data_IF_495560975432
#
_entry.id   IF_495560975432
#
_cell.length_a   1.000
_cell.length_b   1.000
_cell.length_c   1.000
_cell.angle_alpha   90.00
_cell.angle_beta   90.00
_cell.angle_gamma   90.00
#
_symmetry.space_group_name_H-M   'P 1'
#
loop_
_entity.id
_entity.type
_entity.pdbx_description
1 polymer ?
#
# COMPACT_ATOMS: atom_id res chain seq x y z
N UNK A 1 -17.84 -11.77 -4.48
CA UNK A 1 -17.12 -10.53 -4.33
C UNK A 1 -15.80 -10.01 -5.28
N UNK A 2 -15.78 -8.71 -5.88
CA UNK A 2 -14.69 -8.37 -6.55
C UNK A 2 -13.34 -8.44 -6.20
N UNK A 3 -12.20 -8.54 -7.45
CA UNK A 3 -11.08 -8.67 -6.25
C UNK A 3 -10.22 -8.10 -7.28
N UNK A 4 -9.10 -7.76 -6.67
CA UNK A 4 -7.48 -7.06 -7.38
C UNK A 4 -7.23 -8.74 -8.17
N UNK A 5 -7.19 -8.26 -9.30
CA UNK A 5 -6.38 -9.68 -10.33
C UNK A 5 -4.75 -10.06 -9.43
N UNK A 6 -3.71 -9.41 -9.18
CA UNK A 6 -2.74 -9.45 -8.58
C UNK A 6 -2.90 -9.66 -6.89
N UNK A 7 -3.30 -9.02 -6.37
CA UNK A 7 -3.51 -9.26 -4.91
C UNK A 7 -4.45 -10.31 -4.30
N UNK A 8 -5.89 -10.65 -5.32
CA UNK A 8 -6.79 -10.93 -4.65
C UNK A 8 -7.40 -10.23 -3.65
N UNK A 9 -7.04 -8.72 -3.38
CA UNK A 9 -7.85 -8.23 -2.37
C UNK A 9 -9.53 -7.87 -3.11
N UNK A 10 -10.57 -7.47 -2.05
CA UNK A 10 -11.11 -6.77 -2.72
C UNK A 10 -10.97 -5.63 -3.54
N UNK A 11 -11.85 -4.67 -4.49
CA UNK A 11 -11.25 -3.86 -5.34
C UNK A 11 -12.64 -2.87 -5.38
N UNK A 12 -13.47 -2.53 -5.03
CA UNK A 12 -14.77 -1.99 -4.69
C UNK A 12 -15.84 -2.50 -6.18
N UNK A 13 -16.05 -3.56 -5.88
CA UNK A 13 -17.77 -4.25 -6.48
C UNK A 13 -17.76 -5.47 -6.23
N UNK A 14 -18.48 -6.23 -6.52
CA UNK A 14 -19.53 -7.45 -6.51
C UNK A 14 -20.26 -7.85 -7.34
N UNK A 15 -20.52 -9.25 -7.27
CA UNK A 15 -21.65 -9.38 -8.48
C UNK A 15 -23.35 -9.54 -6.83
N UNK A 16 -24.18 -9.73 -7.52
CA UNK A 16 -25.22 -10.19 -6.52
C UNK A 16 -26.10 -10.98 -7.21
N UNK A 17 -26.75 -11.85 -7.21
CA UNK A 17 -27.29 -12.75 -7.97
C UNK A 17 -28.72 -13.10 -7.01
N UNK A 18 -29.73 -12.64 -7.70
CA UNK A 18 -31.35 -12.70 -7.20
C UNK A 18 -31.57 -14.31 -7.89
N UNK A 19 -32.58 -15.09 -6.76
CA UNK A 19 -33.58 -15.98 -7.94
C UNK A 19 -34.33 -15.43 -8.92
N UNK A 20 -34.85 -14.41 -9.26
CA UNK A 20 -35.65 -13.72 -10.10
C UNK A 20 -35.71 -12.38 -10.23
N UNK A 21 -35.45 -12.41 -11.79
CA UNK A 21 -35.55 -11.19 -12.59
C UNK A 21 -36.25 -10.00 -11.70
N UNK A 22 -37.15 -9.98 -11.35
CA UNK A 22 -38.29 -9.05 -10.49
C UNK A 22 -37.31 -8.50 -9.21
N UNK A 23 -36.83 -8.99 -8.78
CA UNK A 23 -35.71 -8.74 -7.52
C UNK A 23 -34.49 -8.28 -8.10
N UNK A 24 -34.21 -8.58 -8.42
CA UNK A 24 -33.01 -7.69 -9.32
C UNK A 24 -33.64 -6.58 -10.10
N UNK A 25 -34.45 -6.38 -10.55
CA UNK A 25 -34.76 -4.88 -11.11
C UNK A 25 -35.80 -4.13 -9.86
N UNK A 26 -35.70 -4.74 -8.92
CA UNK A 26 -36.38 -4.00 -7.71
C UNK A 26 -35.10 -3.35 -6.79
N UNK A 27 -34.08 -4.75 -7.20
CA UNK A 27 -32.60 -4.12 -6.20
C UNK A 27 -31.64 -2.58 -7.24
N UNK A 28 -32.29 -2.57 -8.53
CA UNK A 28 -32.36 -1.48 -9.13
C UNK A 28 -33.14 -0.07 -9.13
N UNK A 29 -33.79 -0.50 -8.96
CA UNK A 29 -34.64 0.83 -8.74
C UNK A 29 -34.77 1.42 -7.09
N UNK A 30 -34.65 0.24 -6.15
CA UNK A 30 -34.80 1.06 -4.72
C UNK A 30 -33.51 0.83 -3.80
N UNK A 31 -32.78 0.12 -4.36
CA UNK A 31 -31.26 0.08 -3.37
C UNK A 31 -30.20 0.62 -4.64
N UNK A 32 -30.22 0.84 -5.62
CA UNK A 32 -29.19 1.92 -6.64
C UNK A 32 -29.51 3.56 -6.12
N UNK A 33 -28.15 3.94 -5.82
CA UNK A 33 -28.24 5.63 -5.92
C UNK A 33 -27.92 5.54 -4.20
N UNK A 34 -28.40 4.48 -3.10
CA UNK A 34 -28.43 4.38 -1.71
C UNK A 34 -27.40 3.99 -0.99
N UNK A 35 -26.88 4.66 0.01
CA UNK A 35 -26.18 4.75 0.84
C UNK A 35 -25.19 3.17 1.22
N UNK A 36 -23.90 2.70 1.36
CA UNK A 36 -23.42 1.30 1.68
C UNK A 36 -22.05 1.85 1.92
N UNK A 37 -21.99 1.93 3.65
CA UNK A 37 -20.48 2.40 4.93
C UNK A 37 -20.23 4.05 3.90
N UNK A 38 -21.59 4.63 4.29
CA UNK A 38 -21.21 6.09 3.71
C UNK A 38 -20.94 6.59 1.97
N UNK A 39 -20.83 5.34 1.31
CA UNK A 39 -20.76 5.42 -0.12
C UNK A 39 -21.95 5.23 -1.03
N UNK A 40 -22.12 6.43 -1.93
CA UNK A 40 -23.62 6.04 -2.44
C UNK A 40 -23.00 4.86 -3.52
N UNK A 41 -23.69 3.73 -3.58
CA UNK A 41 -23.49 2.45 -4.41
C UNK A 41 -24.28 2.48 -5.70
N UNK A 42 -23.95 2.27 -6.94
CA UNK A 42 -24.16 1.93 -8.23
C UNK A 42 -24.51 0.59 -8.44
N UNK A 43 -25.94 0.18 -8.79
CA UNK A 43 -26.31 -1.42 -9.20
C UNK A 43 -26.46 -1.20 -10.47
N UNK A 44 -26.11 -1.98 -11.37
CA UNK A 44 -26.35 -2.09 -12.98
C UNK A 44 -26.63 -4.11 -13.13
N UNK A 45 -27.84 -4.08 -14.17
CA UNK A 45 -27.97 -5.17 -14.80
C UNK A 45 -26.51 -5.85 -15.27
N UNK A 46 -26.58 -7.16 -15.35
CA UNK A 46 -25.26 -8.07 -15.93
C UNK A 46 -25.62 -9.13 -16.10
N UNK A 47 -24.86 -9.90 -17.67
CA UNK A 47 -25.26 -10.79 -18.65
C UNK A 47 -25.11 -12.31 -17.21
N UNK A 48 -24.52 -12.28 -16.18
CA UNK A 48 -24.54 -13.21 -15.75
C UNK A 48 -23.26 -13.83 -15.24
N UNK A 49 -22.81 -14.09 -14.19
CA UNK A 49 -21.01 -14.66 -13.17
C UNK A 49 -20.81 -15.65 -14.02
N UNK A 50 -19.11 -15.57 -14.54
CA UNK A 50 -18.65 -16.23 -14.82
C UNK A 50 -17.25 -16.10 -14.22
N UNK A 51 -16.51 -17.47 -14.25
CA UNK A 51 -14.71 -17.20 -13.71
C UNK A 51 -13.99 -16.44 -14.73
N UNK A 52 -13.38 -15.37 -13.98
CA UNK A 52 -12.18 -14.36 -14.28
C UNK A 52 -13.11 -13.12 -14.56
N UNK A 53 -14.62 -12.96 -13.94
CA UNK A 53 -15.09 -11.42 -14.25
C UNK A 53 -14.88 -11.22 -12.53
N UNK A 54 -15.06 -11.62 -11.72
CA UNK A 54 -14.18 -11.13 -10.46
C UNK A 54 -13.52 -10.24 -10.35
N UNK A 55 -12.53 -10.63 -11.75
CA UNK A 55 -11.21 -9.82 -11.44
C UNK A 55 -11.35 -8.12 -12.15
N UNK A 56 -10.93 -7.57 -10.89
CA UNK A 56 -10.63 -5.93 -12.13
C UNK A 56 -9.98 -6.54 -13.42
N UNK A 57 -9.60 -5.34 -14.12
CA UNK A 57 -9.51 -5.57 -15.50
C UNK A 57 -8.55 -4.39 -15.70
N UNK A 58 -7.99 -3.58 -14.25
CA UNK A 58 -7.06 -2.73 -14.60
C UNK A 58 -5.73 -2.29 -14.70
N UNK A 59 -4.52 -2.03 -15.37
CA UNK A 59 -3.49 -2.55 -15.41
C UNK A 59 -2.64 -2.64 -14.02
N UNK A 60 -2.92 -2.04 -13.09
CA UNK A 60 -2.52 -2.13 -11.36
C UNK A 60 -3.17 -3.73 -11.48
N UNK A 61 -4.22 -4.42 -11.44
CA UNK A 61 -4.80 -5.13 -11.03
C UNK A 61 -6.35 -4.85 -10.50
N UNK A 62 -6.94 -3.32 -10.34
CA UNK A 62 -7.89 -3.15 -9.75
C UNK A 62 -9.00 -2.73 -10.60
N UNK A 63 -9.79 -2.26 -10.23
CA UNK A 63 -10.88 -1.64 -11.10
C UNK A 63 -10.23 -0.47 -12.46
N UNK A 64 -10.78 -0.59 -13.57
CA UNK A 64 -9.87 0.21 -14.37
C UNK A 64 -10.72 1.90 -14.35
N UNK A 65 -11.65 2.12 -13.69
CA UNK A 65 -11.76 3.47 -13.06
C UNK A 65 -11.21 4.01 -12.21
N UNK A 66 -10.55 3.30 -11.14
CA UNK A 66 -9.30 3.45 -9.99
C UNK A 66 -7.87 4.07 -11.04
N UNK A 67 -7.72 3.37 -12.32
CA UNK A 67 -6.28 3.94 -12.54
C UNK A 67 -6.54 5.13 -12.74
N UNK A 68 -7.13 5.79 -13.30
CA UNK A 68 -6.78 7.79 -13.69
C UNK A 68 -8.02 8.35 -12.49
N UNK A 69 -8.17 8.11 -11.15
CA UNK A 69 -8.56 8.75 -10.04
C UNK A 69 -7.68 9.92 -9.56
N UNK A 70 -8.31 10.86 -9.63
CA UNK A 70 -6.84 11.78 -9.52
C UNK A 70 -7.80 12.63 -7.97
N UNK A 71 -8.89 12.38 -7.54
CA UNK A 71 -9.23 12.69 -5.88
C UNK A 71 -8.59 11.54 -5.39
N UNK A 72 -8.17 12.02 -4.40
CA UNK A 72 -7.81 11.00 -2.85
C UNK A 72 -9.42 10.32 -2.07
N UNK A 73 -9.28 9.24 -2.01
CA UNK A 73 -10.34 8.42 -1.51
C UNK A 73 -9.70 7.36 -0.56
N UNK A 74 -9.55 7.29 0.73
CA UNK A 74 -9.12 6.41 2.08
C UNK A 74 -9.59 4.64 1.31
N UNK A 75 -11.29 4.99 1.20
CA UNK A 75 -12.16 3.93 1.20
C UNK A 75 -11.60 2.73 -0.07
N UNK A 76 -10.94 3.57 -1.02
CA UNK A 76 -10.21 2.94 -2.27
C UNK A 76 -8.83 2.95 -2.44
N UNK A 77 -8.21 3.01 -1.15
CA UNK A 77 -6.41 2.87 -1.21
C UNK A 77 -6.02 4.20 -1.17
N UNK A 78 -6.36 4.84 -1.50
CA UNK A 78 -6.05 6.12 -1.27
C UNK A 78 -5.87 6.95 -2.72
N UNK A 79 -5.14 7.67 -3.33
CA UNK A 79 -5.30 7.73 -4.81
C UNK A 79 -5.08 7.37 -5.57
N UNK A 80 -5.67 7.38 -7.11
CA UNK A 80 -5.29 6.37 -8.25
C UNK A 80 -4.53 5.84 -8.24
N UNK A 81 -3.95 4.95 -9.16
CA UNK A 81 -2.94 3.91 -9.42
C UNK A 81 -1.96 4.85 -10.45
N UNK A 82 -2.01 5.92 -11.20
CA UNK A 82 -1.09 6.65 -11.99
C UNK A 82 -0.87 7.57 -11.28
N UNK A 83 -1.47 8.23 -10.41
CA UNK A 83 -1.39 9.45 -9.37
C UNK A 83 -0.07 9.02 -8.28
N UNK A 84 -0.85 7.80 -7.60
CA UNK A 84 0.50 6.76 -7.24
C UNK A 84 1.51 6.82 -7.07
N UNK A 85 1.79 5.97 -8.47
CA UNK A 85 3.12 6.02 -8.65
C UNK A 85 3.87 7.04 -9.57
N UNK A 86 3.06 8.33 -9.90
CA UNK A 86 3.65 9.83 -10.39
C UNK A 86 4.79 9.88 -8.69
N UNK A 87 3.74 10.26 -8.07
CA UNK A 87 4.05 10.75 -6.89
C UNK A 87 5.56 9.60 -5.70
N UNK A 88 5.38 8.15 -6.13
CA UNK A 88 6.14 7.52 -5.79
C UNK A 88 7.81 8.11 -6.74
N UNK A 89 7.65 8.12 -7.85
CA UNK A 89 8.62 8.53 -8.16
C UNK A 89 9.40 9.69 -8.41
N UNK A 90 8.36 11.06 -7.90
CA UNK A 90 9.14 12.03 -7.86
C UNK A 90 9.76 11.89 -6.24
N UNK A 91 8.73 11.10 -5.63
CA UNK A 91 9.52 11.07 -3.86
C UNK A 91 10.99 10.58 -4.20
N UNK A 92 11.47 9.47 -4.75
CA UNK A 92 12.35 8.58 -5.68
C UNK A 92 12.83 9.59 -6.05
N UNK A 93 12.82 10.30 -6.77
CA UNK A 93 14.06 11.51 -7.80
C UNK A 93 14.34 12.11 -6.33
N UNK A 94 13.39 12.97 -5.69
CA UNK A 94 13.88 13.85 -4.87
C UNK A 94 14.89 13.49 -3.88
N UNK A 95 14.53 12.38 -3.09
CA UNK A 95 15.14 11.52 -2.83
C UNK A 95 16.95 11.21 -3.41
N UNK A 96 16.53 10.70 -4.50
CA UNK A 96 18.26 10.61 -4.71
C UNK A 96 18.73 12.26 -5.63
N UNK A 97 18.41 13.29 -5.81
CA UNK A 97 18.71 14.92 -5.25
C UNK A 97 19.79 14.41 -4.29
N UNK A 98 18.93 14.92 -3.04
CA UNK A 98 19.05 15.34 -2.13
C UNK A 98 20.22 14.45 -1.80
N UNK A 99 20.66 12.88 -1.52
CA UNK A 99 21.88 12.65 -1.62
C UNK A 99 22.59 12.33 -2.75
N UNK A 100 22.34 12.66 -4.13
CA UNK A 100 23.83 13.08 -4.76
C UNK A 100 24.60 14.71 -4.59
N UNK A 101 23.51 15.86 -3.91
CA UNK A 101 24.15 16.55 -3.24
C UNK A 101 25.15 16.72 -2.33
N UNK A 102 24.60 15.75 -1.30
CA UNK A 102 25.69 15.04 -0.46
C UNK A 102 26.73 14.75 -0.87
N UNK A 103 26.88 14.12 -1.98
CA UNK A 103 28.46 13.88 -2.40
C UNK A 103 29.06 14.22 -2.68
N UNK A 104 28.97 15.29 -3.38
CA UNK A 104 29.71 16.75 -3.95
C UNK A 104 30.01 17.65 -2.72
N UNK A 105 29.82 17.77 -1.38
CA UNK A 105 30.19 18.54 -0.20
C UNK A 105 31.67 17.61 0.15
N UNK A 106 33.09 18.57 -0.32
CA UNK A 106 34.44 17.94 0.44
C UNK A 106 34.12 17.25 1.84
N UNK A 107 34.33 16.20 2.25
CA UNK A 107 34.48 15.63 3.64
C UNK A 107 33.04 14.86 3.99
N UNK A 108 31.93 14.55 2.88
CA UNK A 108 30.80 13.93 2.86
C UNK A 108 31.08 12.43 3.58
N UNK A 109 31.56 11.43 2.40
CA UNK A 109 32.28 10.29 2.74
C UNK A 109 33.04 10.10 4.11
N UNK A 110 32.21 9.83 5.04
CA UNK A 110 32.66 9.23 6.35
C UNK A 110 34.03 7.97 5.95
N UNK A 111 35.22 8.87 5.95
CA UNK A 111 36.16 8.07 6.08
C UNK A 111 36.64 7.45 7.48
N UNK A 112 35.45 6.97 8.30
CA UNK A 112 35.95 6.95 9.85
C UNK A 112 35.49 5.64 10.05
N UNK A 113 36.22 4.78 9.06
CA UNK A 113 36.17 3.22 9.33
C UNK A 113 37.36 2.36 9.42
N UNK A 114 38.14 3.56 9.74
CA UNK A 114 39.42 2.81 10.18
C UNK A 114 40.45 2.95 11.51
N UNK A 115 39.61 3.14 12.27
CA UNK A 115 40.44 3.36 13.85
C UNK A 115 40.28 2.20 14.96
N UNK A 116 39.44 1.42 14.73
CA UNK A 116 39.38 -0.10 15.11
C UNK A 116 40.22 -0.87 15.33
N UNK A 117 41.03 -0.63 14.21
CA UNK A 117 42.19 -1.71 13.41
C UNK A 117 43.86 -1.36 14.05
N UNK A 118 44.04 -0.11 15.04
CA UNK A 118 45.35 -0.37 15.52
C UNK A 118 44.72 0.03 17.14
N UNK A 119 45.17 -1.37 17.62
CA UNK A 119 45.16 -1.38 18.95
C UNK A 119 45.83 -2.18 20.00
N UNK A 120 47.04 -2.21 19.45
CA UNK A 120 48.38 -3.15 20.28
C UNK A 120 48.25 -2.90 21.65
N UNK A 121 48.07 -4.04 22.39
CA UNK A 121 48.35 -4.39 23.67
C UNK A 121 47.44 -4.21 24.65
N UNK A 122 47.01 -4.95 25.84
CA UNK A 122 47.02 -4.46 27.11
C UNK A 122 46.05 -3.55 28.29
N UNK A 123 44.76 -4.21 28.08
CA UNK A 123 43.97 -4.21 30.03
C UNK A 123 42.46 -4.52 29.43
N UNK A 124 41.99 -5.54 29.49
CA UNK A 124 40.62 -5.65 29.88
C UNK A 124 40.45 -5.04 31.18
N UNK A 125 39.34 -3.95 31.23
CA UNK A 125 38.88 -3.30 32.06
C UNK A 125 37.93 -4.21 32.03
N UNK A 126 37.57 -5.67 32.34
CA UNK A 126 35.71 -6.42 32.46
C UNK A 126 35.69 -5.38 33.69
N UNK A 127 34.19 -5.16 33.88
CA UNK A 127 33.18 -4.36 34.52
C UNK A 127 33.19 -5.85 35.57
N UNK A 128 33.82 -5.74 36.71
CA UNK A 128 34.12 -7.23 37.62
C UNK A 128 32.03 -6.91 38.22
N UNK A 129 31.74 -8.03 38.45
CA UNK A 129 30.23 -8.13 38.93
C UNK A 129 30.72 -7.79 40.20
N UNK A 130 30.06 -6.82 41.18
CA UNK A 130 30.15 -6.67 42.52
C UNK A 130 29.61 -7.67 43.50
N UNK A 131 30.53 -8.18 44.57
CA UNK A 131 29.79 -9.38 45.14
C UNK A 131 29.19 -9.12 46.38
N UNK A 132 28.10 -7.99 46.00
CA UNK A 132 27.28 -7.73 46.85
C UNK A 132 25.89 -8.63 46.86
N UNK A 133 25.79 -9.65 45.78
CA UNK A 133 24.63 -10.35 45.69
C UNK A 133 24.60 -11.78 46.01
N UNK A 134 25.30 -11.89 47.19
CA UNK A 134 25.04 -13.15 47.85
C UNK A 134 24.57 -13.36 49.06
N UNK A 135 23.34 -13.32 49.21
CA UNK A 135 22.19 -14.03 50.72
C UNK A 135 21.60 -13.16 51.28
N UNK A 136 20.34 -13.25 51.46
CA UNK A 136 19.49 -12.84 52.60
C UNK A 136 17.55 -12.88 51.92
#
# INVERSE_FOLDING_TARGET
MGLDRNTRTPCGFCFVEYYSHAEALACMKYISGTKLDERIIRCDLDAGYKDGRQFGRGRSGGQVRDEHRQDYDAGRGGWGAQAQIQQENERRKNREQLYSDAQDVPGAVAGGGGDWKEGTGEQSRKRQRSPDDEGG
#
